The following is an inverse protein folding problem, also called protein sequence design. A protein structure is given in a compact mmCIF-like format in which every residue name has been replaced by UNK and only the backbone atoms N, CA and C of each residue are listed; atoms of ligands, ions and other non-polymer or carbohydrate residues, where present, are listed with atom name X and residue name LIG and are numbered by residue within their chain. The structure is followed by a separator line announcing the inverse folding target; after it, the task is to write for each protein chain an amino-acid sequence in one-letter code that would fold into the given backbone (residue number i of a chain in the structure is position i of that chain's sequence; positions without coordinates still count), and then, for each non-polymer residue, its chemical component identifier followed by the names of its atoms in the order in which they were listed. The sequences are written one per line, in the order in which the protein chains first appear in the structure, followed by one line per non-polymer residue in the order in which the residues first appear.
data_IF_848329324688
#
_entry.id   IF_848329324688
#
_cell.length_a   1.000
_cell.length_b   1.000
_cell.length_c   1.000
_cell.angle_alpha   90.00
_cell.angle_beta   90.00
_cell.angle_gamma   90.00
#
_symmetry.space_group_name_H-M   'P 1'
#
loop_
_entity.id
_entity.type
_entity.pdbx_description
1 polymer ?
#
# COMPACT_ATOMS: atom_id res chain seq x y z
N UNK A 1 22.91 40.33 43.72
CA UNK A 1 23.09 39.27 43.07
C UNK A 1 21.90 39.19 42.33
N UNK A 2 21.88 39.01 41.08
CA UNK A 2 20.88 39.04 39.80
C UNK A 2 20.75 37.49 39.46
N UNK A 3 19.66 36.95 39.61
CA UNK A 3 19.32 35.68 39.52
C UNK A 3 18.53 35.99 37.74
N UNK A 4 19.16 35.59 36.90
CA UNK A 4 18.24 35.54 35.64
C UNK A 4 18.55 33.85 35.61
N UNK A 5 16.87 33.25 35.78
CA UNK A 5 16.28 32.18 35.91
C UNK A 5 15.75 32.06 34.35
N UNK A 6 17.35 31.60 33.43
CA UNK A 6 16.74 31.20 31.58
C UNK A 6 15.55 30.04 31.41
N UNK A 7 14.39 30.29 31.53
CA UNK A 7 13.50 29.61 31.28
C UNK A 7 13.83 29.05 29.58
N UNK A 8 14.48 27.62 29.79
CA UNK A 8 14.77 26.94 28.69
C UNK A 8 12.95 26.63 28.39
N UNK A 9 12.35 26.96 27.56
CA UNK A 9 11.31 26.47 27.18
C UNK A 9 11.74 25.05 26.34
N UNK A 10 11.34 23.79 26.73
CA UNK A 10 12.08 22.59 26.36
C UNK A 10 10.62 22.71 25.25
N UNK A 11 10.79 23.31 23.52
CA UNK A 11 10.25 22.79 22.55
C UNK A 11 10.64 21.45 22.26
N UNK A 12 9.59 20.83 22.75
CA UNK A 12 9.55 19.41 22.71
C UNK A 12 8.55 19.48 21.22
N UNK A 13 9.03 19.86 20.51
CA UNK A 13 8.13 19.50 18.68
C UNK A 13 8.01 17.65 18.69
N UNK A 14 6.90 17.59 18.77
CA UNK A 14 6.06 16.07 18.66
C UNK A 14 5.69 15.96 17.18
N UNK A 15 7.18 15.27 16.82
CA UNK A 15 7.28 14.48 15.55
C UNK A 15 7.10 12.88 15.83
N UNK A 16 5.73 12.90 16.68
CA UNK A 16 4.95 11.90 16.72
C UNK A 16 3.88 11.10 15.86
N UNK A 17 3.87 11.92 14.61
CA UNK A 17 2.69 11.30 13.72
C UNK A 17 3.24 10.16 13.27
N UNK A 18 4.13 9.84 13.06
CA UNK A 18 4.43 8.89 11.53
C UNK A 18 5.31 7.75 12.26
N UNK A 19 5.62 7.42 13.12
CA UNK A 19 5.65 6.31 13.86
C UNK A 19 4.66 4.96 13.87
N UNK A 20 3.72 5.86 13.64
CA UNK A 20 2.54 4.78 13.87
C UNK A 20 2.27 3.90 12.45
N UNK A 21 2.26 3.85 11.28
CA UNK A 21 2.20 3.35 9.75
C UNK A 21 3.33 2.84 9.93
N UNK A 22 4.39 2.40 10.72
CA UNK A 22 5.11 1.76 10.90
C UNK A 22 4.83 -0.19 10.91
N UNK A 23 5.12 -1.38 10.52
CA UNK A 23 4.99 -2.47 10.60
C UNK A 23 3.84 -3.32 9.21
N UNK A 24 3.55 -4.45 9.64
CA UNK A 24 3.26 -4.91 9.02
C UNK A 24 1.34 -4.82 8.76
N UNK A 25 0.85 -4.47 7.00
CA UNK A 25 -0.62 -4.06 6.91
C UNK A 25 -0.82 -5.41 5.90
N UNK A 26 -1.62 -5.54 5.75
CA UNK A 26 -2.30 -7.31 4.81
C UNK A 26 -4.09 -6.66 4.09
N UNK A 27 -4.27 -7.04 2.99
CA UNK A 27 -5.63 -6.33 2.01
C UNK A 27 -5.76 -8.14 1.24
N UNK A 28 -7.14 -8.39 1.24
CA UNK A 28 -7.38 -9.72 0.40
C UNK A 28 -7.78 -8.71 -0.95
N UNK A 29 -7.71 -8.92 -2.01
CA UNK A 29 -8.11 -8.43 -3.17
C UNK A 29 -9.11 -9.86 -3.58
N UNK A 30 -10.12 -8.85 -4.68
CA UNK A 30 -11.05 -9.41 -5.38
C UNK A 30 -11.57 -10.30 -5.99
N UNK A 31 -9.87 -10.57 -6.84
CA UNK A 31 -9.03 -11.54 -7.29
C UNK A 31 -8.35 -12.71 -6.41
N UNK A 32 -9.32 -13.05 -5.17
CA UNK A 32 -8.78 -13.91 -4.17
C UNK A 32 -7.41 -13.88 -3.93
N UNK A 33 -6.71 -12.74 -4.43
CA UNK A 33 -5.30 -12.58 -4.08
C UNK A 33 -4.85 -11.84 -2.56
N UNK A 34 -4.29 -12.68 -1.92
CA UNK A 34 -3.55 -11.99 -0.54
C UNK A 34 -2.48 -10.69 -0.72
N UNK A 35 -2.81 -9.41 -0.31
CA UNK A 35 -1.13 -8.97 -0.85
C UNK A 35 -0.74 -8.28 0.97
N UNK A 36 0.37 -7.92 1.14
CA UNK A 36 0.97 -7.88 2.55
C UNK A 36 2.01 -6.96 1.80
N UNK A 37 2.11 -5.48 3.03
CA UNK A 37 2.95 -4.60 2.65
C UNK A 37 3.55 -4.35 4.24
N UNK A 38 5.01 -4.90 4.27
CA UNK A 38 6.06 -4.23 5.38
C UNK A 38 6.47 -2.82 5.60
N UNK A 39 6.24 -1.80 6.29
CA UNK A 39 6.58 -0.42 6.24
C UNK A 39 7.44 -0.73 7.66
N UNK A 40 8.79 -0.07 6.99
CA UNK A 40 9.78 0.11 7.96
C UNK A 40 10.03 1.30 7.96
N UNK A 41 11.65 1.95 8.42
CA UNK A 41 11.61 3.18 8.61
C UNK A 41 12.33 3.86 7.08
N UNK A 42 12.74 2.70 6.37
CA UNK A 42 13.29 3.28 5.09
C UNK A 42 12.56 2.68 3.79
N UNK A 43 12.24 1.57 4.34
CA UNK A 43 11.68 0.30 3.25
C UNK A 43 10.22 0.22 3.13
N UNK A 44 9.66 -0.32 1.87
CA UNK A 44 8.29 -0.75 2.12
C UNK A 44 8.61 -2.15 1.26
N UNK A 45 8.27 -3.58 1.93
CA UNK A 45 8.21 -4.56 0.86
C UNK A 45 6.71 -5.15 0.48
N UNK A 46 6.29 -5.36 -0.76
CA UNK A 46 5.16 -5.53 -0.81
C UNK A 46 5.69 -6.79 -1.31
N UNK A 47 4.33 -8.00 -0.62
CA UNK A 47 4.91 -9.33 -0.91
C UNK A 47 3.12 -9.80 -1.75
N UNK A 48 3.19 -10.50 -2.67
CA UNK A 48 1.68 -10.53 -3.36
C UNK A 48 1.81 -11.67 -3.83
N UNK A 49 0.86 -12.57 -3.31
CA UNK A 49 0.04 -14.04 -3.54
C UNK A 49 -1.18 -13.55 -4.94
N UNK A 50 -0.68 -14.16 -5.89
CA UNK A 50 -1.34 -14.52 -7.26
C UNK A 50 -0.50 -15.38 -8.00
N UNK A 51 -1.45 -16.22 -9.31
CA UNK A 51 -0.76 -17.30 -9.41
C UNK A 51 0.54 -17.30 -9.86
N UNK A 52 1.54 -16.18 -9.90
CA UNK A 52 2.86 -16.52 -9.83
C UNK A 52 3.40 -15.23 -8.55
N UNK A 53 3.41 -15.61 -7.58
CA UNK A 53 3.88 -14.66 -5.85
C UNK A 53 5.26 -14.00 -6.23
N UNK A 54 4.81 -13.00 -5.53
CA UNK A 54 6.10 -12.01 -5.69
C UNK A 54 6.41 -11.10 -4.80
N UNK A 55 8.10 -10.52 -4.55
CA UNK A 55 8.47 -9.97 -3.25
C UNK A 55 8.86 -8.60 -4.40
N UNK A 56 8.24 -6.85 -3.57
CA UNK A 56 8.91 -6.03 -4.29
C UNK A 56 9.46 -5.20 -3.38
N UNK A 57 10.76 -4.77 -3.12
CA UNK A 57 11.33 -3.57 -2.47
C UNK A 57 11.45 -1.85 -2.85
N UNK A 58 10.72 -0.99 -1.92
CA UNK A 58 10.71 0.40 -2.47
C UNK A 58 11.68 1.19 -1.64
N UNK A 59 12.36 1.77 -1.69
CA UNK A 59 12.59 3.23 -0.90
C UNK A 59 11.10 3.98 -0.13
N UNK A 60 11.42 3.97 1.01
CA UNK A 60 10.29 4.89 1.38
C UNK A 60 10.82 6.27 2.18
N UNK A 61 10.11 7.67 1.57
CA UNK A 61 10.48 8.65 2.52
C UNK A 61 9.77 9.14 3.70
N UNK A 62 9.10 9.62 4.86
CA UNK A 62 8.53 9.93 5.26
C UNK A 62 8.29 11.07 5.45
N UNK A 63 7.00 12.20 5.15
CA UNK A 63 6.48 13.66 4.77
C UNK A 63 5.79 13.51 6.22
N UNK A 64 4.90 14.94 5.97
CA UNK A 64 4.06 15.09 7.58
C UNK A 64 2.93 14.83 7.02
N UNK A 65 2.32 14.43 5.73
CA UNK A 65 0.75 14.10 5.38
C UNK A 65 0.86 12.64 4.93
N UNK A 66 2.23 11.93 5.12
CA UNK A 66 2.07 10.52 3.97
C UNK A 66 3.61 9.49 3.69
N UNK A 67 3.59 9.17 3.07
CA UNK A 67 4.94 8.22 2.69
C UNK A 67 5.05 8.50 0.77
N UNK A 68 6.09 8.75 1.06
CA UNK A 68 6.76 8.54 -1.03
C UNK A 68 7.40 7.09 -1.17
N UNK A 69 7.09 6.42 -2.17
CA UNK A 69 7.66 5.75 -2.34
C UNK A 69 8.29 5.55 -3.61
N UNK A 70 9.27 4.70 -3.42
CA UNK A 70 10.33 5.08 -4.66
C UNK A 70 10.74 4.45 -5.38
N UNK A 71 12.08 3.67 -6.37
CA UNK A 71 13.06 2.86 -6.65
C UNK A 71 13.71 2.42 -5.66
N UNK A 72 14.06 1.39 -5.22
CA UNK A 72 15.14 0.95 -4.51
C UNK A 72 16.32 0.36 -4.85
N UNK A 73 16.96 1.48 -5.09
CA UNK A 73 18.21 2.01 -5.88
C UNK A 73 19.23 0.48 -5.35
N UNK A 74 19.26 0.07 -4.67
CA UNK A 74 20.13 -1.07 -4.16
C UNK A 74 19.57 -2.57 -4.39
N UNK A 75 18.66 -2.48 -5.27
CA UNK A 75 17.93 -3.97 -6.26
C UNK A 75 18.39 -3.79 -7.70
N UNK A 76 18.68 -4.37 -8.63
CA UNK A 76 18.62 -4.24 -9.85
C UNK A 76 17.58 -4.43 -10.82
N UNK A 77 16.30 -4.16 -9.81
CA UNK A 77 14.31 -4.67 -9.30
C UNK A 77 13.99 -3.07 -9.77
N UNK A 78 13.71 -2.80 -11.19
CA UNK A 78 12.66 -1.53 -11.72
C UNK A 78 11.52 -2.06 -10.87
N UNK A 79 10.42 -1.01 -10.15
CA UNK A 79 9.38 -0.96 -9.85
C UNK A 79 8.29 -1.35 -10.81
N UNK A 80 7.82 -2.29 -10.53
CA UNK A 80 6.42 -2.54 -11.32
C UNK A 80 5.32 -1.15 -11.51
N UNK A 81 5.63 -0.21 -10.30
CA UNK A 81 4.84 1.18 -10.30
C UNK A 81 5.67 2.44 -10.15
N UNK A 82 5.01 3.08 -10.62
CA UNK A 82 5.86 4.50 -10.88
C UNK A 82 5.88 5.52 -9.37
N UNK A 83 7.45 5.73 -9.13
CA UNK A 83 7.38 6.55 -7.36
C UNK A 83 5.99 7.54 -7.69
N UNK A 84 5.63 7.38 -6.10
CA UNK A 84 4.23 7.96 -6.04
C UNK A 84 4.37 8.29 -4.46
N UNK A 85 3.18 9.46 -4.37
CA UNK A 85 3.05 9.91 -2.57
C UNK A 85 1.69 9.25 -2.10
N UNK A 86 1.69 8.23 -1.17
CA UNK A 86 0.69 7.76 -0.76
C UNK A 86 0.45 9.04 0.49
N UNK A 87 -0.86 9.28 0.32
CA UNK A 87 -1.26 10.42 1.71
C UNK A 87 -2.13 9.53 2.73
N UNK A 88 -1.80 9.83 3.99
CA UNK A 88 -2.08 8.93 5.01
C UNK A 88 -3.68 9.86 5.29
N UNK A 89 -4.38 8.76 4.95
CA UNK A 89 -6.18 9.27 4.60
C UNK A 89 -6.54 8.54 6.64
N UNK A 90 -6.26 8.00 7.08
CA UNK A 90 -6.33 7.35 8.15
C UNK A 90 -5.29 6.23 9.09
N UNK A 91 -5.02 6.28 10.39
CA UNK A 91 -4.41 5.47 11.16
C UNK A 91 -4.64 4.96 12.21
N UNK A 92 -4.60 3.73 12.79
CA UNK A 92 -5.29 3.22 13.65
C UNK A 92 -4.44 2.28 14.19
N UNK A 93 -4.76 1.80 15.30
CA UNK A 93 -3.47 0.81 15.85
C UNK A 93 -4.16 -0.94 15.02
N UNK A 94 -5.02 -1.02 14.29
CA UNK A 94 -5.96 -2.51 13.27
C UNK A 94 -5.88 -2.02 11.67
N UNK A 95 -6.13 -0.65 11.38
CA UNK A 95 -6.48 -0.08 9.84
C UNK A 95 -5.46 1.16 9.90
N UNK A 96 -5.42 0.90 8.41
CA UNK A 96 -4.33 2.29 7.90
C UNK A 96 -4.91 2.44 6.87
N UNK A 97 -5.36 3.75 6.37
CA UNK A 97 -6.15 3.79 4.90
C UNK A 97 -5.06 5.37 4.45
N UNK A 98 -4.70 4.68 2.55
CA UNK A 98 -3.80 5.73 2.10
C UNK A 98 -4.81 5.91 0.77
N UNK A 99 -4.18 6.93 0.15
CA UNK A 99 -4.33 7.69 -1.10
C UNK A 99 -3.13 7.62 -1.95
N UNK A 100 -2.95 7.53 -2.86
CA UNK A 100 -2.40 7.73 -3.98
C UNK A 100 -2.42 8.94 -4.40
N UNK A 101 -1.84 9.90 -4.61
CA UNK A 101 -1.80 11.36 -4.85
C UNK A 101 -1.21 10.97 -6.60
N UNK A 102 -1.04 10.37 -7.24
CA UNK A 102 -1.48 10.35 -8.76
C UNK A 102 -2.34 9.67 -9.31
N UNK A 103 -2.86 8.41 -8.58
CA UNK A 103 -3.87 7.49 -9.33
C UNK A 103 -5.30 7.90 -8.70
N UNK A 104 -5.02 8.51 -7.69
CA UNK A 104 -6.35 8.64 -6.90
C UNK A 104 -7.03 7.87 -6.04
N UNK A 105 -6.39 6.13 -5.86
CA UNK A 105 -6.82 5.34 -5.71
C UNK A 105 -6.52 4.90 -4.04
N UNK A 106 -6.82 4.43 -3.45
CA UNK A 106 -7.37 3.97 -2.15
C UNK A 106 -6.84 2.93 -1.72
N UNK A 107 -6.26 2.82 -0.63
CA UNK A 107 -5.42 1.41 -0.29
C UNK A 107 -6.25 1.04 1.83
N UNK A 108 -7.34 0.32 1.66
CA UNK A 108 -7.83 -0.18 2.55
C UNK A 108 -7.27 -1.17 3.17
N UNK A 109 -6.28 -0.90 4.43
CA UNK A 109 -5.41 -1.95 4.94
C UNK A 109 -5.96 -2.63 6.57
N UNK A 110 -5.79 -3.63 6.69
CA UNK A 110 -6.13 -3.70 7.92
C UNK A 110 -4.48 -4.90 8.65
N UNK A 111 -4.31 -4.90 9.93
CA UNK A 111 -3.33 -5.18 10.66
C UNK A 111 -2.67 -6.74 10.08
N UNK A 112 -1.72 -6.66 9.75
CA UNK A 112 -1.29 -8.29 9.31
C UNK A 112 0.13 -8.70 10.27
N UNK A 113 -0.35 -10.39 10.84
CA UNK A 113 0.63 -10.76 11.33
C UNK A 113 2.39 -11.19 10.89
N UNK A 114 1.61 -11.66 10.03
CA UNK A 114 2.91 -11.83 8.48
C UNK A 114 3.81 -11.20 8.86
N UNK A 115 5.49 -11.45 9.41
CA UNK A 115 6.28 -10.94 9.05
C UNK A 115 7.41 -11.57 8.34
N UNK A 116 8.07 -10.93 7.88
CA UNK A 116 9.50 -11.14 6.93
C UNK A 116 10.71 -10.54 8.01
N UNK A 117 11.73 -11.81 7.67
CA UNK A 117 12.89 -11.91 7.88
C UNK A 117 13.96 -10.87 7.40
N UNK A 118 14.54 -10.03 8.23
CA UNK A 118 15.47 -9.00 7.90
C UNK A 118 16.11 -8.72 6.51
N UNK A 119 16.08 -8.00 5.03
CA UNK A 119 16.62 -8.49 4.24
C UNK A 119 18.04 -8.44 3.97
N UNK A 120 18.29 -9.77 3.52
CA UNK A 120 19.92 -9.91 3.41
C UNK A 120 20.40 -9.11 2.36
N UNK A 121 21.05 -8.22 1.99
CA UNK A 121 21.26 -7.42 0.60
C UNK A 121 22.45 -8.26 0.07
N UNK A 122 23.38 -8.78 0.56
CA UNK A 122 24.11 -9.86 0.38
C UNK A 122 23.88 -10.68 -0.07
N UNK A 123 22.70 -11.59 0.32
CA UNK A 123 22.69 -12.94 -0.28
C UNK A 123 20.98 -12.56 -0.97
N UNK A 124 20.69 -11.58 -1.25
CA UNK A 124 18.98 -11.28 -2.18
C UNK A 124 18.43 -12.37 -2.65
N UNK A 125 19.15 -13.09 -3.47
CA UNK A 125 18.53 -13.71 -4.56
C UNK A 125 17.88 -14.73 -3.17
N UNK A 126 19.42 -15.10 -2.37
CA UNK A 126 18.07 -16.43 -1.44
C UNK A 126 17.07 -16.23 -0.51
N UNK A 127 17.53 -15.23 -0.08
CA UNK A 127 16.64 -14.11 0.93
C UNK A 127 14.83 -14.51 0.58
N UNK A 128 15.06 -13.53 -0.76
CA UNK A 128 14.25 -13.53 -1.81
C UNK A 128 13.01 -14.99 -1.77
N UNK A 129 13.72 -15.88 -2.01
CA UNK A 129 13.46 -17.00 -2.50
C UNK A 129 12.51 -18.21 -1.50
N UNK A 130 13.51 -17.05 0.03
CA UNK A 130 12.57 -18.13 1.40
C UNK A 130 12.02 -17.52 1.84
N UNK A 131 12.13 -15.79 1.87
CA UNK A 131 10.50 -15.02 2.28
C UNK A 131 9.86 -15.23 1.30
N UNK A 132 10.12 -15.12 -0.54
CA UNK A 132 8.69 -15.72 -0.78
C UNK A 132 7.66 -17.25 -0.22
N UNK A 133 8.70 -18.04 -0.50
CA UNK A 133 8.14 -19.45 0.06
C UNK A 133 7.48 -19.20 1.65
N UNK A 134 8.27 -18.41 2.72
CA UNK A 134 7.42 -18.26 3.81
C UNK A 134 6.07 -17.67 3.54
N UNK A 135 5.87 -16.62 2.77
CA UNK A 135 4.69 -15.67 2.25
C UNK A 135 3.98 -16.41 1.79
N UNK A 136 4.09 -17.61 0.87
CA UNK A 136 2.95 -18.34 0.01
C UNK A 136 2.35 -19.44 0.97
N UNK A 137 3.22 -19.61 2.06
CA UNK A 137 2.54 -20.43 2.89
C UNK A 137 1.65 -19.61 3.92
N UNK A 138 1.90 -18.53 4.35
CA UNK A 138 1.29 -17.09 4.57
C UNK A 138 -0.03 -16.92 4.20
N UNK A 139 0.38 -17.16 2.78
CA UNK A 139 -1.00 -16.55 2.53
C UNK A 139 -2.15 -17.57 1.97
N UNK A 140 -1.53 -19.16 1.72
CA UNK A 140 -2.59 -20.14 1.87
C UNK A 140 -3.55 -20.24 2.89
N UNK A 141 -3.20 -19.59 3.88
CA UNK A 141 -3.88 -19.50 5.50
C UNK A 141 -4.31 -18.62 5.34
N UNK A 142 -4.54 -17.34 5.04
CA UNK A 142 -5.19 -16.11 4.50
C UNK A 142 -6.63 -16.67 3.68
N UNK A 143 -7.53 -16.73 4.53
CA UNK A 143 -8.78 -16.97 3.30
C UNK A 143 -9.96 -15.71 3.18
N UNK A 144 -8.89 -15.33 1.95
CA UNK A 144 -9.37 -14.52 0.88
C UNK A 144 -10.56 -14.88 0.07
N UNK A 145 -11.86 -15.35 0.48
CA UNK A 145 -12.60 -15.74 -0.28
C UNK A 145 -13.23 -14.93 -1.85
N UNK A 146 -12.45 -15.77 -2.90
CA UNK A 146 -12.88 -15.05 -3.97
C UNK A 146 -13.98 -14.31 -4.02
N UNK A 147 -14.10 -12.69 -4.31
CA UNK A 147 -15.52 -12.18 -4.78
C UNK A 147 -16.53 -12.73 -6.47
N UNK A 148 -16.39 -13.82 -6.22
CA UNK A 148 -17.36 -14.12 -7.21
C UNK A 148 -18.41 -14.05 -7.25
N UNK A 149 -19.17 -13.13 -6.98
CA UNK A 149 -20.74 -13.41 -7.61
C UNK A 149 -21.60 -11.81 -7.35
N UNK A 150 -21.13 -10.71 -7.63
CA UNK A 150 -21.86 -9.22 -7.73
C UNK A 150 -21.81 -8.57 -9.39
N UNK A 151 -21.12 -9.44 -10.27
CA UNK A 151 -21.45 -8.84 -12.03
C UNK A 151 -22.56 -9.91 -12.10
N UNK A 152 -22.83 -10.62 -11.67
CA UNK A 152 -24.30 -11.85 -12.32
C UNK A 152 -25.75 -11.02 -12.05
N UNK A 153 -25.40 -10.26 -11.27
CA UNK A 153 -26.89 -9.63 -11.04
C UNK A 153 -27.13 -8.35 -11.39
N UNK A 154 -25.93 -7.56 -12.88
CA UNK A 154 -26.31 -6.63 -13.50
C UNK A 154 -27.00 -7.12 -14.64
N UNK A 155 -28.12 -7.30 -14.26
CA UNK A 155 -29.69 -7.84 -15.55
C UNK A 155 -29.25 -6.24 -16.36
N UNK A 156 -28.92 -6.34 -17.47
CA UNK A 156 -28.50 -5.35 -18.30
C UNK A 156 -29.89 -5.18 -19.23
N UNK A 157 -31.12 -6.04 -19.23
CA UNK A 157 -32.51 -6.20 -19.21
C UNK A 157 -33.03 -5.30 -18.35
N UNK A 158 -32.50 -3.96 -17.46
CA UNK A 158 -33.33 -3.03 -17.49
C UNK A 158 -32.77 -1.89 -18.13
N UNK A 159 -31.53 -1.78 -18.72
CA UNK A 159 -31.72 -0.88 -19.60
C UNK A 159 -32.24 -0.32 -20.93
N UNK A 160 -33.35 -0.23 -20.73
CA UNK A 160 -34.46 0.55 -21.81
C UNK A 160 -33.25 1.47 -22.44
N UNK A 161 -32.86 0.87 -23.53
CA UNK A 161 -32.30 1.60 -24.45
C UNK A 161 -32.90 3.28 -24.89
N UNK A 162 -32.37 4.15 -24.26
CA UNK A 162 -33.10 5.60 -25.09
C UNK A 162 -32.37 6.33 -25.98
N UNK A 163 -32.85 5.76 -27.01
CA UNK A 163 -32.60 6.11 -28.66
C UNK A 163 -32.13 7.63 -28.85
N UNK A 164 -31.16 7.83 -28.42
CA UNK A 164 -30.10 9.46 -28.36
C UNK A 164 -30.61 9.68 -30.00
N UNK A 165 -31.16 10.53 -30.29
CA UNK A 165 -31.65 11.15 -31.78
C UNK A 165 -30.93 12.50 -32.06
N UNK A 166 -29.55 11.57 -32.59
CA UNK A 166 -28.63 12.94 -32.80
C UNK A 166 -28.79 14.04 -34.14
N UNK A 167 -29.13 14.85 -34.09
CA UNK A 167 -29.70 16.22 -34.90
C UNK A 167 -28.31 16.62 -35.82
N UNK A 168 -28.09 16.69 -37.25
CA UNK A 168 -26.81 17.21 -37.36
C UNK A 168 -27.84 18.03 -38.29
N UNK A 169 -27.26 19.52 -38.08
CA UNK A 169 -27.53 20.71 -38.26
C UNK A 169 -26.59 21.02 -39.72
N UNK A 170 -27.25 20.57 -40.70
CA UNK A 170 -26.57 21.13 -41.74
C UNK A 170 -26.47 23.00 -42.03
N UNK A 171 -25.14 22.86 -42.64
CA UNK A 171 -25.21 24.64 -42.38
C UNK A 171 -24.52 24.87 -43.77
N UNK A 172 -26.07 25.46 -44.69
CA UNK A 172 -25.58 25.81 -46.03
C UNK A 172 -25.75 28.07 -46.07
#
# INVERSE_FOLDING_TARGET
MRFVFLSLLFVILNSCQNDSIRGNWGKCNPDGGYWNYTLTDSILVLAVKKPNPFIEICNVTYIDEGIIISDAKQTEIKLMTNPDTLKILFISSDSLRLQSTQTGDQFELSKADFRLDPIDFNNYKSWKKESLAKFDEYAARVNCAELEEDIRSLNLDEFKEEEIKIYVRDNH
#
